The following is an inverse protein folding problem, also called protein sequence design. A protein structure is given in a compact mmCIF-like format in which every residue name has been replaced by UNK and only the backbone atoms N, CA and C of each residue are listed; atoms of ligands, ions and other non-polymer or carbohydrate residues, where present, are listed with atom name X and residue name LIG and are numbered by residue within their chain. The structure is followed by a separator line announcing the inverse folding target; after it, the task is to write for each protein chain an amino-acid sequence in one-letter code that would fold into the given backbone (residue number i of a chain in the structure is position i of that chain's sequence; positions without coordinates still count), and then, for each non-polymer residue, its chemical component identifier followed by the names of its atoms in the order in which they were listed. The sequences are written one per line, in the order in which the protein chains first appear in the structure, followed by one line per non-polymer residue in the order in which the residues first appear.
data_IF_710579097240
#
_entry.id   IF_710579097240
#
_cell.length_a   1.000
_cell.length_b   1.000
_cell.length_c   1.000
_cell.angle_alpha   90.00
_cell.angle_beta   90.00
_cell.angle_gamma   90.00
#
_symmetry.space_group_name_H-M   'P 1'
#
loop_
_entity.id
_entity.type
_entity.pdbx_description
1 polymer ?
#
# COMPACT_ATOMS: atom_id res chain seq x y z
N UNK A 1 -21.74 -61.54 -15.23
CA UNK A 1 -20.74 -61.10 -14.37
C UNK A 1 -20.38 -59.34 -14.00
N UNK A 2 -21.00 -58.51 -13.75
CA UNK A 2 -20.62 -57.18 -13.23
C UNK A 2 -21.02 -57.24 -12.11
N UNK A 3 -19.70 -56.62 -11.33
CA UNK A 3 -19.40 -56.26 -10.19
C UNK A 3 -18.87 -54.69 -10.18
N UNK A 4 -20.00 -54.01 -10.39
CA UNK A 4 -19.81 -52.60 -9.48
C UNK A 4 -18.53 -52.44 -8.27
N UNK A 5 -18.07 -51.97 -8.22
CA UNK A 5 -16.93 -51.90 -7.08
C UNK A 5 -15.84 -50.48 -7.00
N UNK A 6 -16.15 -49.94 -7.80
CA UNK A 6 -15.25 -48.83 -8.02
C UNK A 6 -15.24 -47.10 -7.63
N UNK A 7 -16.30 -46.97 -6.54
CA UNK A 7 -17.46 -45.90 -6.55
C UNK A 7 -17.35 -45.20 -5.07
N UNK A 8 -16.82 -45.62 -4.87
CA UNK A 8 -16.74 -44.78 -2.77
C UNK A 8 -16.17 -44.64 -2.32
N UNK A 9 -14.52 -44.72 -2.85
CA UNK A 9 -13.37 -43.98 -2.17
C UNK A 9 -12.75 -42.80 -3.07
N UNK A 10 -13.17 -42.40 -4.23
CA UNK A 10 -13.07 -41.28 -4.77
C UNK A 10 -13.51 -39.79 -4.20
N UNK A 11 -14.59 -40.00 -3.26
CA UNK A 11 -15.40 -38.82 -2.86
C UNK A 11 -14.69 -38.18 -1.63
N UNK A 12 -13.79 -38.65 -1.34
CA UNK A 12 -13.12 -38.41 0.50
C UNK A 12 -12.12 -37.82 -0.10
N UNK A 13 -11.02 -37.97 -0.89
CA UNK A 13 -9.70 -37.47 -1.22
C UNK A 13 -10.06 -35.85 -1.95
N UNK A 14 -11.37 -35.34 -2.80
CA UNK A 14 -11.64 -34.20 -3.43
C UNK A 14 -12.07 -32.89 -2.61
N UNK A 15 -12.62 -33.26 -1.31
CA UNK A 15 -12.55 -32.83 -0.47
C UNK A 15 -11.49 -31.12 0.24
N UNK A 16 -10.60 -32.14 0.37
CA UNK A 16 -9.25 -31.81 1.35
C UNK A 16 -9.02 -31.34 0.44
N UNK A 17 -8.22 -31.23 -1.06
CA UNK A 17 -7.78 -30.72 -1.85
C UNK A 17 -8.18 -28.99 -2.01
N UNK A 18 -9.71 -29.25 -2.01
CA UNK A 18 -10.64 -28.06 -2.36
C UNK A 18 -10.13 -26.49 -0.99
N UNK A 19 -10.30 -27.60 -0.15
CA UNK A 19 -9.93 -26.31 1.32
C UNK A 19 -8.65 -25.93 1.53
N UNK A 20 -7.62 -26.85 0.65
CA UNK A 20 -6.02 -26.43 0.91
C UNK A 20 -5.96 -25.24 -0.20
N UNK A 21 -6.38 -25.99 -1.60
CA UNK A 21 -6.74 -24.60 -2.33
C UNK A 21 -7.31 -23.46 -2.36
N UNK A 22 -8.18 -23.46 -1.38
CA UNK A 22 -9.17 -22.27 -1.16
C UNK A 22 -7.90 -21.49 -0.16
N UNK A 23 -7.67 -22.03 1.12
CA UNK A 23 -6.92 -21.61 2.40
C UNK A 23 -5.28 -20.89 1.62
N UNK A 24 -4.89 -21.56 0.67
CA UNK A 24 -3.36 -20.73 0.16
C UNK A 24 -3.90 -19.72 -0.99
N UNK A 25 -5.19 -19.82 -1.79
CA UNK A 25 -5.89 -18.56 -2.32
C UNK A 25 -6.21 -17.33 -1.67
N UNK A 26 -6.71 -17.89 -0.32
CA UNK A 26 -6.96 -16.75 0.51
C UNK A 26 -5.98 -16.27 1.27
N UNK A 27 -4.78 -16.81 1.50
CA UNK A 27 -3.71 -16.33 1.90
C UNK A 27 -2.94 -15.14 0.73
N UNK A 28 -2.68 -15.96 0.10
CA UNK A 28 -2.61 -14.67 -1.14
C UNK A 28 -3.04 -13.93 -1.49
N UNK A 29 -4.16 -13.99 -1.46
CA UNK A 29 -5.06 -12.72 -1.45
C UNK A 29 -5.22 -11.88 -0.42
N UNK A 30 -4.82 -11.87 0.62
CA UNK A 30 -4.66 -11.45 1.88
C UNK A 30 -3.12 -10.61 2.09
N UNK A 31 -2.37 -11.13 1.34
CA UNK A 31 -0.99 -11.07 1.20
C UNK A 31 -0.44 -9.78 0.42
N UNK A 32 -1.43 -10.15 -0.87
CA UNK A 32 -1.22 -9.28 -2.04
C UNK A 32 -2.00 -7.65 -1.48
N UNK A 33 -3.28 -8.27 -0.60
CA UNK A 33 -4.43 -6.68 -0.02
C UNK A 33 -3.40 -6.06 0.95
N UNK A 34 -2.18 -6.57 1.59
CA UNK A 34 -1.50 -6.10 2.78
C UNK A 34 -0.05 -5.34 1.95
N UNK A 35 0.17 -5.77 0.99
CA UNK A 35 1.23 -5.41 -0.33
C UNK A 35 0.70 -3.99 -0.44
N UNK A 36 -0.17 -3.96 -0.95
CA UNK A 36 -1.11 -2.84 -1.70
C UNK A 36 -1.42 -1.81 -0.48
N UNK A 37 -2.02 -2.17 0.61
CA UNK A 37 -2.17 -1.62 1.70
C UNK A 37 -0.59 -0.58 2.22
N UNK A 38 -0.01 -1.22 2.39
CA UNK A 38 1.96 -0.82 2.30
C UNK A 38 2.38 0.42 1.22
N UNK A 39 2.00 -0.35 -0.17
CA UNK A 39 2.23 0.80 -0.86
C UNK A 39 1.69 2.27 -0.89
N UNK A 40 0.44 1.79 -0.59
CA UNK A 40 -0.54 3.19 -0.65
C UNK A 40 0.11 4.16 0.67
N UNK A 41 0.02 3.64 2.04
CA UNK A 41 0.86 4.18 2.99
C UNK A 41 1.89 5.07 2.38
N UNK A 42 2.97 4.34 1.58
CA UNK A 42 4.42 4.43 1.57
C UNK A 42 4.09 5.80 0.23
N UNK A 43 3.03 5.82 -0.47
CA UNK A 43 2.64 7.03 -1.48
C UNK A 43 2.49 8.10 -0.62
N UNK A 44 1.33 7.71 0.20
CA UNK A 44 1.13 8.63 1.15
C UNK A 44 2.14 9.67 2.05
N UNK A 45 3.10 9.28 2.44
CA UNK A 45 4.02 9.29 3.29
C UNK A 45 4.67 10.10 1.94
N UNK A 46 5.07 9.80 1.51
CA UNK A 46 6.37 10.29 0.60
C UNK A 46 5.47 11.72 -0.29
N UNK A 47 4.08 12.03 -0.83
CA UNK A 47 3.33 12.80 -0.59
C UNK A 47 3.59 14.27 0.41
N UNK A 48 2.86 13.61 1.83
CA UNK A 48 3.06 14.35 2.70
C UNK A 48 4.56 15.07 3.00
N UNK A 49 5.93 14.61 2.66
CA UNK A 49 7.39 15.07 2.72
C UNK A 49 7.03 15.98 2.16
N UNK A 50 6.83 15.90 0.45
CA UNK A 50 7.08 16.42 -0.22
C UNK A 50 5.98 18.34 -0.53
N UNK A 51 4.82 18.03 0.41
CA UNK A 51 4.10 18.68 0.78
C UNK A 51 4.75 19.79 1.54
N UNK A 52 5.69 19.08 2.67
CA UNK A 52 6.37 19.65 4.01
C UNK A 52 7.77 20.68 3.24
N UNK A 53 8.42 19.56 2.49
CA UNK A 53 9.40 20.53 2.04
C UNK A 53 9.07 21.43 0.70
N UNK A 54 7.56 21.97 0.20
CA UNK A 54 7.04 22.89 -0.42
C UNK A 54 6.90 24.25 0.03
N UNK A 55 6.11 23.58 1.50
CA UNK A 55 5.86 24.37 2.54
C UNK A 55 7.34 25.59 3.06
N UNK A 56 8.30 24.84 3.31
CA UNK A 56 9.26 25.18 4.17
C UNK A 56 10.15 25.93 2.97
N UNK A 57 10.03 25.59 2.11
CA UNK A 57 10.91 26.71 0.60
C UNK A 57 9.66 27.65 0.33
N UNK A 58 8.45 27.91 0.54
CA UNK A 58 7.97 28.80 0.72
C UNK A 58 7.91 29.76 1.97
N UNK A 59 8.63 29.33 3.00
CA UNK A 59 8.71 29.60 4.26
C UNK A 59 9.70 31.00 4.10
N UNK A 60 10.95 29.52 3.92
CA UNK A 60 11.86 30.81 3.31
C UNK A 60 12.36 32.03 2.01
N UNK A 61 11.51 31.66 1.11
CA UNK A 61 10.96 32.79 0.49
C UNK A 61 10.61 33.59 1.05
N UNK A 62 9.91 33.93 1.83
CA UNK A 62 8.96 34.56 2.13
C UNK A 62 9.75 35.81 3.39
N UNK A 63 10.70 35.29 3.95
CA UNK A 63 11.59 35.18 5.13
C UNK A 63 12.51 36.19 4.39
N UNK A 64 13.01 35.80 3.38
CA UNK A 64 14.11 36.68 2.48
C UNK A 64 13.17 37.70 1.77
N UNK A 65 12.24 37.62 1.51
CA UNK A 65 11.54 39.21 0.60
C UNK A 65 11.85 40.00 1.72
N UNK A 66 10.66 39.37 2.97
CA UNK A 66 10.65 40.29 4.36
C UNK A 66 11.90 41.11 4.73
N UNK A 67 12.95 40.09 4.78
CA UNK A 67 14.20 40.75 5.49
C UNK A 67 14.41 41.74 4.16
N UNK A 68 14.90 41.33 2.98
CA UNK A 68 15.35 42.31 1.78
C UNK A 68 14.50 43.86 1.78
N UNK A 69 13.12 43.93 2.08
CA UNK A 69 12.08 45.14 2.17
C UNK A 69 12.34 45.41 3.39
N UNK A 70 12.71 44.72 4.62
CA UNK A 70 13.22 45.52 6.02
C UNK A 70 14.32 46.18 5.41
N UNK A 71 15.63 45.91 4.85
CA UNK A 71 16.80 46.23 4.51
C UNK A 71 16.62 47.88 3.76
N UNK A 72 16.24 47.39 2.56
CA UNK A 72 15.92 48.43 1.36
C UNK A 72 15.18 50.05 2.43
N UNK A 73 13.60 49.54 3.34
CA UNK A 73 13.18 50.81 4.04
C UNK A 73 13.95 51.04 4.72
N UNK A 74 14.80 50.14 6.06
CA UNK A 74 15.57 51.26 6.73
C UNK A 74 16.96 51.82 6.29
N UNK A 75 17.31 51.66 5.08
CA UNK A 75 18.57 52.37 4.32
C UNK A 75 18.34 53.40 3.85
N UNK A 76 17.35 53.47 2.76
CA UNK A 76 16.36 54.40 2.01
C UNK A 76 16.10 55.58 2.54
#
# INVERSE_FOLDING_TARGET
MMSAGRGFDQYSGSSHYRFHGQQVLVYQVVVVVVVVVVVVVVVVVVVVVVVVVVVLVVVVVVVVVVVVVVVVVVVD
#
